data_IF_973083580161
#
_entry.id   IF_973083580161
#
_cell.length_a   1.000
_cell.length_b   1.000
_cell.length_c   1.000
_cell.angle_alpha   90.00
_cell.angle_beta   90.00
_cell.angle_gamma   90.00
#
_symmetry.space_group_name_H-M   'P 1'
#
loop_
_entity.id
_entity.type
_entity.pdbx_description
1 polymer ?
#
# COMPACT_ATOMS: atom_id res chain seq x y z
N UNK A 1 15.60 15.23 1.78
CA UNK A 1 14.83 15.41 2.84
C UNK A 1 14.74 14.21 3.48
N UNK A 2 14.00 13.70 4.74
CA UNK A 2 13.46 12.92 5.00
C UNK A 2 12.10 12.16 5.28
N UNK A 3 11.80 11.24 5.03
CA UNK A 3 10.44 11.25 5.00
C UNK A 3 9.52 11.72 5.63
N UNK A 4 9.71 11.30 7.26
CA UNK A 4 8.75 12.03 8.03
C UNK A 4 8.37 13.96 7.78
N UNK A 5 9.99 14.81 7.29
CA UNK A 5 9.60 15.99 6.56
C UNK A 5 8.46 16.11 5.44
N UNK A 6 8.16 15.23 4.76
CA UNK A 6 7.58 15.59 3.65
C UNK A 6 6.25 14.86 3.48
N UNK A 7 5.99 13.12 4.21
CA UNK A 7 4.55 12.62 4.71
C UNK A 7 4.75 12.48 6.17
N UNK A 8 2.92 11.95 6.26
CA UNK A 8 2.87 11.40 7.60
C UNK A 8 2.57 9.47 7.22
N UNK A 9 2.78 8.66 8.25
CA UNK A 9 2.40 7.32 8.06
C UNK A 9 1.42 7.17 9.12
N UNK A 10 0.26 6.37 8.49
CA UNK A 10 -0.34 5.89 9.17
C UNK A 10 -0.38 4.36 9.26
N UNK A 11 -1.04 3.46 10.00
CA UNK A 11 -0.73 2.20 9.84
C UNK A 11 -2.53 2.08 9.21
N UNK A 12 -2.91 0.85 8.20
CA UNK A 12 -3.82 0.86 7.66
C UNK A 12 -4.94 0.59 8.39
N UNK A 13 -6.16 0.09 7.85
CA UNK A 13 -7.30 -0.43 8.74
C UNK A 13 -7.14 -1.78 9.48
N UNK A 14 -6.81 -2.11 10.69
CA UNK A 14 -7.29 -3.23 11.50
C UNK A 14 -8.48 -4.19 11.93
N UNK A 15 -8.67 -5.01 10.90
CA UNK A 15 -9.84 -5.20 11.18
C UNK A 15 -9.64 -6.68 12.03
N UNK A 16 -9.13 -7.44 11.81
CA UNK A 16 -8.97 -8.18 12.97
C UNK A 16 -9.52 -9.83 12.50
N UNK A 17 -10.25 -9.86 11.18
CA UNK A 17 -10.36 -10.57 10.58
C UNK A 17 -11.15 -10.57 9.63
N UNK A 18 -9.34 -10.24 8.39
CA UNK A 18 -9.41 -9.99 7.35
C UNK A 18 -10.37 -10.80 6.11
N UNK A 19 -10.17 -12.08 6.05
CA UNK A 19 -11.37 -12.73 5.77
C UNK A 19 -12.95 -12.63 5.77
N UNK A 20 -12.98 -11.91 6.64
CA UNK A 20 -14.63 -11.74 6.89
C UNK A 20 -14.68 -10.16 6.02
N UNK A 21 -13.55 -9.52 6.26
CA UNK A 21 -14.01 -7.91 5.77
C UNK A 21 -13.63 -7.85 4.72
N UNK A 22 -12.32 -8.63 3.73
CA UNK A 22 -11.99 -8.39 2.90
C UNK A 22 -12.60 -9.41 1.65
N UNK A 23 -13.19 -8.69 0.87
CA UNK A 23 -14.48 -9.58 0.10
C UNK A 23 -14.51 -9.84 -1.49
N UNK A 24 -14.71 -10.58 -2.63
CA UNK A 24 -14.28 -10.30 -3.88
C UNK A 24 -16.22 -9.93 -4.34
N UNK A 25 -16.11 -9.37 -5.53
CA UNK A 25 -17.94 -8.85 -5.99
C UNK A 25 -18.40 -10.24 -5.24
N UNK A 26 -18.31 -11.04 -6.06
CA UNK A 26 -18.99 -12.18 -5.29
C UNK A 26 -19.85 -12.34 -4.41
N UNK A 27 -18.92 -11.86 -3.44
CA UNK A 27 -19.33 -12.27 -1.85
C UNK A 27 -20.34 -11.09 -1.82
N UNK A 28 -19.76 -9.98 -2.08
CA UNK A 28 -20.96 -8.71 -2.20
C UNK A 28 -22.36 -9.04 -2.47
N UNK A 29 -22.17 -9.59 -4.01
CA UNK A 29 -23.22 -9.70 -5.08
C UNK A 29 -23.89 -10.98 -4.11
N UNK A 30 -23.57 -12.05 -3.55
CA UNK A 30 -24.05 -13.20 -3.00
C UNK A 30 -25.08 -12.92 -2.02
N UNK A 31 -24.40 -12.17 -0.59
CA UNK A 31 -24.98 -11.61 -0.02
C UNK A 31 -25.39 -10.03 0.36
N UNK A 32 -25.76 -9.52 -0.89
CA UNK A 32 -26.33 -8.23 -1.00
C UNK A 32 -25.63 -7.06 -0.48
N UNK A 33 -24.42 -6.87 0.10
CA UNK A 33 -23.57 -5.93 0.87
C UNK A 33 -23.00 -4.68 -0.02
N UNK A 34 -23.69 -4.62 -0.65
CA UNK A 34 -23.50 -3.12 -2.08
C UNK A 34 -22.85 -2.27 -1.04
N UNK A 35 -23.85 -1.80 0.09
CA UNK A 35 -23.94 -0.67 0.94
C UNK A 35 -22.86 -0.38 1.54
N UNK A 36 -22.43 -1.72 2.09
CA UNK A 36 -21.11 -2.03 3.24
C UNK A 36 -20.05 -1.94 2.02
N UNK A 37 -19.79 -2.28 1.27
CA UNK A 37 -18.75 -2.76 0.39
C UNK A 37 -17.85 -1.10 -0.31
N UNK A 38 -16.78 -1.03 -0.10
CA UNK A 38 -15.89 0.19 -0.30
C UNK A 38 -14.30 -0.53 -1.00
N UNK A 39 -13.93 0.53 -2.02
CA UNK A 39 -13.01 -0.05 -2.87
C UNK A 39 -11.51 -0.19 -1.55
N UNK A 40 -10.79 -1.27 -1.76
CA UNK A 40 -10.04 -1.25 -1.25
C UNK A 40 -8.24 -1.95 -2.09
N UNK A 41 -7.20 -1.69 -1.24
CA UNK A 41 -6.11 -2.96 -2.06
C UNK A 41 -5.03 -2.91 -0.52
N UNK A 42 -4.28 -3.89 -0.68
CA UNK A 42 -3.58 -4.36 0.28
C UNK A 42 -2.41 -5.69 -0.11
N UNK A 43 -2.39 -5.87 -1.24
CA UNK A 43 -1.93 -7.04 -1.85
C UNK A 43 -0.73 -6.71 -3.03
N UNK A 44 0.27 -6.55 -3.32
CA UNK A 44 1.53 -6.35 -4.46
C UNK A 44 0.90 -6.41 -5.64
N UNK A 45 0.07 -7.50 -5.80
CA UNK A 45 -0.52 -7.92 -7.27
C UNK A 45 -1.92 -7.33 -7.42
N UNK A 46 -2.24 -6.14 -6.13
CA UNK A 46 -3.49 -5.47 -6.67
C UNK A 46 -3.28 -4.14 -7.19
N UNK A 47 -1.56 -3.52 -7.10
CA UNK A 47 -1.20 -2.63 -7.94
C UNK A 47 0.02 -3.28 -8.51
N UNK A 48 0.13 -3.43 -9.41
CA UNK A 48 1.45 -3.73 -10.19
C UNK A 48 2.53 -2.48 -10.45
N UNK A 49 1.85 -1.30 -10.93
CA UNK A 49 2.15 -0.11 -10.94
C UNK A 49 2.51 1.12 -9.77
N UNK A 50 2.48 2.38 -9.83
CA UNK A 50 2.56 2.92 -8.80
C UNK A 50 0.76 3.95 -8.83
N UNK A 51 -0.02 3.70 -9.78
CA UNK A 51 -1.52 3.99 -9.76
C UNK A 51 -2.33 2.93 -9.12
N UNK A 52 -3.31 3.17 -8.49
CA UNK A 52 -4.40 2.31 -8.38
C UNK A 52 -5.74 3.45 -8.28
N UNK A 53 -6.48 2.63 -10.19
CA UNK A 53 -7.66 3.77 -10.69
C UNK A 53 -8.23 2.80 -10.91
N UNK A 54 -9.34 3.45 -11.27
CA UNK A 54 -10.81 2.84 -11.31
C UNK A 54 -10.57 1.42 -12.33
N UNK A 55 -9.51 1.97 -13.22
CA UNK A 55 -9.39 0.38 -14.19
C UNK A 55 -8.43 -0.89 -13.77
N UNK A 56 -7.46 0.01 -12.63
CA UNK A 56 -6.53 -0.99 -12.03
C UNK A 56 -7.88 -1.91 -10.84
N UNK A 57 -8.63 -1.28 -10.42
CA UNK A 57 -9.27 -2.15 -9.60
C UNK A 57 -10.50 -2.64 -10.36
N UNK A 58 -10.84 -2.36 -11.48
CA UNK A 58 -11.97 -3.21 -12.08
C UNK A 58 -11.32 -4.54 -12.90
N UNK A 59 -10.33 -4.28 -13.13
CA UNK A 59 -9.15 -5.61 -13.76
C UNK A 59 -9.03 -6.58 -12.38
N UNK A 60 -9.05 -5.90 -11.25
CA UNK A 60 -8.82 -6.75 -10.08
C UNK A 60 -10.20 -7.35 -9.27
N UNK A 61 -10.85 -6.89 -9.62
CA UNK A 61 -12.70 -7.01 -9.66
C UNK A 61 -12.68 -8.72 -10.60
N UNK A 62 -12.22 -8.25 -11.54
CA UNK A 62 -12.82 -9.58 -12.91
C UNK A 62 -11.99 -10.30 -12.51
N UNK A 63 -10.86 -10.22 -11.93
CA UNK A 63 -10.13 -11.58 -11.85
C UNK A 63 -10.42 -12.17 -10.34
N UNK A 64 -11.48 -11.70 -9.99
CA UNK A 64 -11.88 -12.40 -8.48
C UNK A 64 -11.39 -12.15 -7.56
N UNK A 65 -9.99 -10.93 -7.36
CA UNK A 65 -9.49 -11.11 -6.16
C UNK A 65 -10.48 -9.86 -5.32
N UNK A 66 -9.79 -10.16 -3.91
CA UNK A 66 -10.59 -9.55 -3.13
C UNK A 66 -10.80 -8.01 -2.69
N UNK A 67 -11.68 -6.99 -3.57
CA UNK A 67 -11.27 -5.52 -3.75
C UNK A 67 -11.88 -4.86 -3.02
N UNK A 68 -13.29 -5.66 -2.17
CA UNK A 68 -14.11 -4.77 -1.36
C UNK A 68 -13.68 -4.87 -0.11
N UNK A 69 -13.68 -4.01 0.52
CA UNK A 69 -13.05 -3.82 2.07
C UNK A 69 -14.68 -3.52 2.81
N UNK A 70 -15.81 -4.52 3.72
CA UNK A 70 -16.93 -4.09 4.04
C UNK A 70 -16.46 -3.78 5.03
N UNK A 71 -17.37 -2.57 5.17
CA UNK A 71 -17.61 -1.14 6.24
C UNK A 71 -18.75 -0.96 6.65
N UNK A 72 -19.08 -2.16 7.72
CA UNK A 72 -20.20 -1.89 8.53
C UNK A 72 -20.63 -0.46 9.56
N UNK A 73 -20.72 0.11 9.36
CA UNK A 73 -20.45 2.16 10.18
C UNK A 73 -21.66 2.49 10.60
N UNK A 74 -23.01 2.17 10.14
CA UNK A 74 -24.29 2.98 10.04
C UNK A 74 -25.20 1.56 10.84
N UNK A 75 -26.63 2.18 11.81
CA UNK A 75 -27.68 1.35 12.04
C UNK A 75 -28.60 0.49 11.46
N UNK A 76 -28.37 0.65 10.09
CA UNK A 76 -29.13 0.03 9.51
C UNK A 76 -29.03 -1.28 9.08
N UNK A 77 -27.09 -1.78 9.35
CA UNK A 77 -26.83 -3.11 9.46
C UNK A 77 -27.24 -3.89 10.47
N UNK A 78 -28.20 -3.54 11.51
CA UNK A 78 -29.04 -3.67 12.44
C UNK A 78 -30.51 -4.52 11.38
N UNK A 79 -31.36 -3.41 10.61
CA UNK A 79 -32.09 -3.54 10.61
C UNK A 79 -32.54 -4.17 8.82
N UNK A 80 -31.05 -4.79 8.91
CA UNK A 80 -30.86 -5.84 7.22
C UNK A 80 -30.76 -6.99 7.10
N UNK A 81 -32.03 -7.76 6.62
CA UNK A 81 -31.95 -9.24 6.59
C UNK A 81 -30.34 -9.68 5.95
N UNK A 82 -30.08 -8.98 5.03
CA UNK A 82 -28.93 -9.60 4.85
C UNK A 82 -27.67 -9.67 5.45
N UNK A 83 -27.43 -8.51 5.70
CA UNK A 83 -26.44 -8.07 6.56
C UNK A 83 -26.16 -8.62 7.73
N UNK A 84 -27.26 -9.09 8.78
CA UNK A 84 -27.54 -9.80 9.63
C UNK A 84 -27.06 -11.10 9.22
N UNK A 85 -27.68 -11.76 8.50
CA UNK A 85 -27.20 -13.22 7.73
C UNK A 85 -25.56 -13.21 7.74
N UNK A 86 -25.07 -12.02 7.32
CA UNK A 86 -23.51 -12.23 7.07
C UNK A 86 -22.70 -12.25 8.07
N UNK A 87 -23.26 -11.31 9.34
CA UNK A 87 -22.74 -11.19 10.71
C UNK A 87 -22.77 -12.41 11.71
N UNK A 88 -24.15 -12.94 11.00
CA UNK A 88 -24.37 -14.39 12.08
C UNK A 88 -23.41 -14.96 11.23
N UNK A 89 -22.79 -15.42 10.29
CA UNK A 89 -21.89 -16.60 9.82
C UNK A 89 -20.79 -16.08 10.56
N UNK A 90 -20.08 -14.93 10.43
CA UNK A 90 -18.96 -14.61 11.08
C UNK A 90 -18.96 -15.09 12.81
N UNK A 91 -19.97 -14.75 12.97
CA UNK A 91 -20.48 -15.21 14.41
C UNK A 91 -20.04 -16.85 14.26
N UNK A 92 -20.47 -17.69 14.29
CA UNK A 92 -20.54 -19.14 14.09
C UNK A 92 -19.34 -19.64 13.44
N UNK A 93 -18.73 -18.57 12.83
CA UNK A 93 -16.90 -18.79 13.19
C UNK A 93 -16.38 -18.73 13.57
N UNK A 94 -16.73 -17.84 15.05
CA UNK A 94 -16.54 -17.79 16.33
C UNK A 94 -15.07 -16.37 16.02
N UNK A 95 -15.48 -15.12 14.97
CA UNK A 95 -14.88 -14.44 14.82
C UNK A 95 -14.57 -13.27 15.61
N UNK A 96 -15.98 -12.79 16.07
CA UNK A 96 -16.20 -12.16 17.32
C UNK A 96 -15.23 -12.30 18.54
N UNK A 97 -14.85 -13.63 18.54
CA UNK A 97 -14.36 -13.81 20.03
C UNK A 97 -12.69 -13.47 19.72
N UNK A 98 -11.77 -13.72 18.34
CA UNK A 98 -10.89 -12.86 17.94
C UNK A 98 -10.41 -11.43 19.20
N UNK A 99 -9.16 -11.48 19.67
CA UNK A 99 -8.95 -10.48 20.28
C UNK A 99 -9.52 -9.09 19.26
N UNK A 100 -8.85 -8.70 18.49
CA UNK A 100 -9.42 -7.36 18.02
C UNK A 100 -10.71 -7.09 17.31
N UNK A 101 -11.47 -8.02 17.47
CA UNK A 101 -12.96 -8.47 17.37
C UNK A 101 -13.85 -7.73 18.48
N UNK A 102 -13.46 -9.12 19.70
CA UNK A 102 -13.87 -8.76 21.42
C UNK A 102 -13.89 -7.97 21.45
N UNK A 103 -12.77 -6.64 21.33
CA UNK A 103 -12.82 -5.39 22.00
C UNK A 103 -13.72 -4.46 21.59
N UNK A 104 -14.50 -4.51 20.66
CA UNK A 104 -15.45 -3.76 19.83
C UNK A 104 -17.03 -4.22 20.59
N UNK A 105 -18.02 -2.87 20.41
CA UNK A 105 -18.80 -3.10 20.43
C UNK A 105 -20.16 -2.60 19.31
N UNK A 106 -20.65 -2.79 18.28
CA UNK A 106 -20.70 -4.59 18.12
C UNK A 106 -18.79 -4.87 17.28
N UNK A 107 -18.98 -6.04 17.60
CA UNK A 107 -17.47 -6.94 17.13
C UNK A 107 -17.24 -6.29 15.98
N UNK A 108 -18.38 -6.45 14.72
CA UNK A 108 -18.05 -6.33 13.29
C UNK A 108 -17.96 -4.38 12.71
N UNK A 109 -17.64 -3.42 14.04
CA UNK A 109 -17.63 -2.26 13.39
C UNK A 109 -16.01 -2.15 13.70
N UNK A 110 -15.88 -1.61 12.57
CA UNK A 110 -14.01 -1.50 12.45
C UNK A 110 -14.19 -0.20 13.25
N UNK A 111 -13.02 0.40 13.76
CA UNK A 111 -12.82 1.90 14.46
C UNK A 111 -11.47 2.65 12.66
N UNK A 112 -11.25 3.76 13.15
CA UNK A 112 -10.41 4.22 12.31
C UNK A 112 -10.58 3.86 10.82
N UNK A 113 -11.26 4.43 10.13
CA UNK A 113 -11.93 3.86 9.22
C UNK A 113 -11.61 4.98 8.27
N UNK A 114 -10.53 5.43 7.63
CA UNK A 114 -10.62 6.38 5.93
C UNK A 114 -9.10 6.10 5.10
N UNK A 115 -9.51 6.55 4.19
CA UNK A 115 -8.50 6.55 2.83
C UNK A 115 -7.81 7.86 2.68
N UNK A 116 -6.52 7.60 1.97
CA UNK A 116 -5.65 8.82 1.85
C UNK A 116 -5.27 8.48 0.34
N UNK A 117 -4.97 9.50 -0.15
CA UNK A 117 -4.30 9.69 -1.54
C UNK A 117 -3.25 8.92 -2.05
N UNK A 118 -2.41 8.55 -0.87
CA UNK A 118 -1.27 7.84 -1.44
C UNK A 118 -1.06 6.90 -0.56
N UNK A 119 -0.99 5.10 -0.32
CA UNK A 119 -0.85 3.71 -0.01
C UNK A 119 1.05 3.36 -0.44
N UNK A 120 1.07 2.78 0.82
CA UNK A 120 2.62 1.79 0.38
C UNK A 120 1.92 0.64 1.11
N UNK A 121 2.44 -0.17 0.19
CA UNK A 121 2.51 -1.94 0.93
C UNK A 121 4.00 -2.01 1.87
N UNK A 122 3.63 -2.86 3.17
CA UNK A 122 4.24 -2.82 4.08
C UNK A 122 5.53 -4.12 3.64
N UNK A 123 5.03 -4.56 2.50
CA UNK A 123 6.57 -5.51 2.05
C UNK A 123 6.55 -5.43 0.63
N UNK A 124 7.81 -5.52 0.45
CA UNK A 124 8.65 -5.44 -1.15
C UNK A 124 9.72 -6.12 -0.57
N UNK A 125 9.42 -6.96 -2.36
CA UNK A 125 10.37 -7.90 -2.95
C UNK A 125 11.85 -7.28 -3.71
N UNK A 126 11.65 -6.17 -4.06
CA UNK A 126 12.88 -5.41 -4.80
C UNK A 126 13.23 -3.93 -4.19
N UNK A 127 11.89 -3.38 -4.35
CA UNK A 127 12.22 -1.89 -3.68
C UNK A 127 10.60 -1.60 -3.16
N UNK A 128 10.76 -1.04 -2.17
CA UNK A 128 9.15 -0.58 -1.97
C UNK A 128 9.39 1.18 -2.62
N UNK A 129 7.46 0.69 -2.88
CA UNK A 129 6.93 2.00 -3.84
C UNK A 129 5.76 2.21 -3.13
N UNK A 130 5.44 3.41 -3.33
CA UNK A 130 4.07 4.51 -2.58
C UNK A 130 3.50 4.62 -4.06
N UNK A 131 1.57 4.23 -3.70
CA UNK A 131 1.17 4.23 -4.65
C UNK A 131 -0.05 4.93 -4.59
N UNK A 132 -0.23 5.60 -5.74
CA UNK A 132 -1.19 7.28 -6.00
C UNK A 132 -2.58 6.61 -6.14
N UNK A 133 -3.60 6.41 -5.17
CA UNK A 133 -4.73 6.29 -4.99
C UNK A 133 -6.06 7.11 -5.16
N UNK A 134 -6.20 7.31 -6.41
CA UNK A 134 -6.82 7.87 -7.32
C UNK A 134 -8.50 7.38 -7.09
N UNK A 135 -8.85 6.16 -6.28
CA UNK A 135 -10.32 5.58 -6.31
C UNK A 135 -10.77 5.85 -4.63
N UNK A 136 -9.75 6.70 -3.60
CA UNK A 136 -10.43 6.58 -2.51
C UNK A 136 -9.94 4.82 -1.47
N UNK A 137 -9.63 3.76 -1.94
CA UNK A 137 -9.63 2.85 -1.76
C UNK A 137 -8.87 2.57 -0.13
N UNK A 138 -9.44 1.83 0.23
CA UNK A 138 -9.16 1.34 1.50
C UNK A 138 -7.72 0.77 1.60
N UNK A 139 -7.11 0.71 2.66
CA UNK A 139 -6.00 -0.24 3.06
C UNK A 139 -5.81 -0.70 4.60
N UNK A 140 -5.81 -1.51 4.60
CA UNK A 140 -5.44 -2.59 5.81
C UNK A 140 -4.08 -2.30 6.48
N UNK A 141 -3.98 -3.43 7.28
CA UNK A 141 -2.78 -3.78 8.00
C UNK A 141 -1.64 -4.38 7.52
N UNK A 142 -1.61 -4.88 6.19
CA UNK A 142 -0.71 -5.27 4.90
C UNK A 142 -0.21 -4.05 4.69
N UNK A 143 -0.44 -2.79 4.50
CA UNK A 143 -0.40 -1.57 4.03
C UNK A 143 -0.25 -0.11 5.07
N UNK A 144 0.29 0.44 4.41
CA UNK A 144 0.20 2.27 4.77
C UNK A 144 -0.39 2.93 4.13
N UNK A 145 -1.20 4.34 5.32
CA UNK A 145 -1.93 5.21 4.53
C UNK A 145 -0.70 6.34 4.65
N UNK A 146 -0.57 6.86 3.87
CA UNK A 146 0.52 7.98 3.51
C UNK A 146 -0.59 9.10 3.45
N UNK A 147 -0.05 10.37 3.86
CA UNK A 147 -0.37 11.67 3.63
C UNK A 147 1.03 12.91 3.38
N UNK A 148 0.58 13.17 2.41
CA UNK A 148 1.60 14.32 1.80
C UNK A 148 1.68 15.59 2.83
N UNK A 149 3.01 16.34 3.75
CA UNK A 149 2.83 17.25 4.35
C UNK A 149 3.56 18.28 3.19
N UNK A 150 3.98 18.18 2.63
CA UNK A 150 4.60 18.55 1.74
C UNK A 150 4.74 18.56 0.07
N UNK A 151 4.77 19.45 -0.98
CA UNK A 151 4.17 19.26 -1.93
C UNK A 151 2.87 18.72 -2.10
N UNK A 152 2.51 17.73 -3.78
CA UNK A 152 1.55 17.20 -4.08
C UNK A 152 1.30 15.25 -3.56
N UNK A 153 0.57 14.75 -3.76
CA UNK A 153 0.05 13.50 -3.89
C UNK A 153 1.32 13.17 -5.04
N UNK A 154 1.03 13.45 -6.41
CA UNK A 154 1.97 13.01 -7.42
C UNK A 154 3.08 13.21 -7.22
N UNK A 155 3.56 14.62 -6.56
CA UNK A 155 4.89 14.51 -6.42
C UNK A 155 5.96 13.68 -5.37
N UNK A 156 4.82 13.30 -4.58
CA UNK A 156 5.43 12.53 -3.48
C UNK A 156 6.06 11.17 -4.03
N UNK A 157 4.76 10.73 -4.71
CA UNK A 157 4.73 9.31 -5.33
C UNK A 157 5.87 9.40 -6.42
N UNK A 158 5.97 10.00 -7.15
CA UNK A 158 6.90 9.66 -8.62
C UNK A 158 8.45 10.36 -7.70
N UNK A 159 8.50 11.23 -6.72
CA UNK A 159 9.73 11.72 -6.12
C UNK A 159 10.27 10.27 -5.02
N UNK A 160 9.47 9.44 -4.61
CA UNK A 160 10.24 8.51 -3.99
C UNK A 160 10.64 6.84 -4.52
N UNK A 161 10.20 6.93 -5.94
CA UNK A 161 10.78 5.96 -6.76
C UNK A 161 12.00 6.04 -7.34
N UNK A 162 13.19 6.25 -6.86
CA UNK A 162 14.45 6.36 -6.96
C UNK A 162 15.62 5.51 -6.34
N UNK A 163 17.27 5.85 -6.87
CA UNK A 163 18.08 5.05 -6.16
C UNK A 163 18.41 5.28 -4.65
N UNK A 164 18.37 6.97 -4.16
CA UNK A 164 18.53 7.25 -2.87
C UNK A 164 17.56 6.75 -2.16
N UNK A 165 16.61 6.69 -2.30
CA UNK A 165 15.25 6.30 -1.05
C UNK A 165 15.23 4.37 -1.49
N UNK A 166 15.81 3.71 -2.86
CA UNK A 166 15.53 2.62 -2.48
C UNK A 166 16.64 2.07 -1.85
N UNK A 167 17.90 2.58 -1.76
CA UNK A 167 19.09 2.53 -1.06
C UNK A 167 18.74 2.44 0.83
N UNK A 168 18.15 3.62 0.74
CA UNK A 168 17.63 4.19 2.11
C UNK A 168 16.53 3.13 2.91
N UNK A 169 16.34 2.62 1.86
CA UNK A 169 15.19 1.68 2.46
C UNK A 169 15.71 0.07 2.93
N UNK A 170 16.69 -0.32 1.95
CA UNK A 170 17.63 -1.12 2.26
C UNK A 170 18.37 -1.19 3.81
N UNK A 171 18.55 -0.34 4.10
CA UNK A 171 19.34 -0.02 5.39
C UNK A 171 19.01 0.36 6.58
N UNK A 172 17.40 0.78 6.23
CA UNK A 172 16.53 1.26 7.46
C UNK A 172 15.75 -0.16 8.02
N UNK A 173 15.22 -0.76 6.84
CA UNK A 173 14.09 -1.81 6.84
C UNK A 173 14.75 -2.78 6.97
N UNK A 174 13.94 -3.95 7.28
CA UNK A 174 13.94 -5.41 8.01
C UNK A 174 14.27 -6.09 6.99
N UNK A 175 15.15 -7.46 6.80
CA UNK A 175 15.03 -8.55 6.05
C UNK A 175 14.58 -9.59 6.34
N UNK A 176 13.52 -10.22 5.69
CA UNK A 176 13.30 -11.81 5.92
C UNK A 176 13.73 -12.71 4.97
N UNK A 177 13.32 -13.69 5.22
CA UNK A 177 13.53 -15.04 4.47
C UNK A 177 13.17 -14.83 3.24
N UNK A 178 13.77 -15.72 2.10
CA UNK A 178 12.82 -15.37 0.63
C UNK A 178 12.85 -14.07 0.16
N UNK A 179 13.85 -13.43 0.38
CA UNK A 179 14.35 -11.69 0.12
C UNK A 179 13.32 -10.51 -0.21
N UNK A 180 12.33 -10.81 1.35
CA UNK A 180 11.65 -9.83 1.93
C UNK A 180 12.12 -8.68 2.56
N UNK A 181 11.90 -7.66 1.85
CA UNK A 181 12.37 -6.25 2.72
C UNK A 181 10.76 -5.88 3.56
N UNK A 182 10.43 -5.74 4.91
CA UNK A 182 9.48 -4.82 5.17
C UNK A 182 9.72 -3.91 6.42
N UNK A 183 8.85 -2.38 6.29
CA UNK A 183 9.44 -1.42 6.76
C UNK A 183 8.18 -1.56 7.31
N UNK A 184 8.79 -0.18 8.81
CA UNK A 184 7.51 -0.21 10.27
C UNK A 184 7.26 1.13 9.57
N UNK A 185 6.74 2.04 10.27
CA UNK A 185 6.19 3.72 9.80
C UNK A 185 7.64 4.42 10.50
N UNK A 186 8.29 3.89 12.03
CA UNK A 186 9.49 4.76 12.04
C UNK A 186 10.74 4.37 11.35
N UNK A 187 10.78 3.42 10.63
CA UNK A 187 11.46 3.11 9.66
C UNK A 187 11.26 4.26 8.19
N UNK A 188 9.82 3.84 7.63
CA UNK A 188 9.83 4.99 6.85
C UNK A 188 10.17 6.18 6.96
N UNK A 189 9.91 6.36 8.07
CA UNK A 189 9.82 8.28 8.55
C UNK A 189 11.44 8.27 8.15
N UNK A 190 12.38 7.65 8.61
CA UNK A 190 13.68 7.63 8.69
C UNK A 190 14.58 8.01 6.81
N UNK A 191 13.57 7.37 5.85
CA UNK A 191 13.82 7.24 4.58
C UNK A 191 14.28 8.58 3.88
N UNK A 192 15.34 8.40 2.99
CA UNK A 192 16.04 9.64 2.45
C UNK A 192 15.18 10.00 0.98
N UNK A 193 14.64 11.09 0.26
CA UNK A 193 13.92 11.76 -0.87
C UNK A 193 14.09 12.55 -1.35
N UNK A 194 14.23 12.92 -2.43
CA UNK A 194 14.09 14.38 -3.25
C UNK A 194 12.54 15.04 -2.42
N UNK A 195 12.98 16.53 -2.36
CA UNK A 195 12.02 17.36 -2.21
C UNK A 195 10.63 17.57 -2.84
N UNK A 196 9.33 16.52 -2.87
CA UNK A 196 8.13 16.79 -3.41
C UNK A 196 7.92 17.52 -3.97
N UNK A 197 7.67 19.33 -3.47
CA UNK A 197 7.68 20.24 -3.82
C UNK A 197 8.37 20.73 -4.46
N UNK A 198 9.55 20.73 -5.32
CA UNK A 198 10.75 20.92 -6.61
C UNK A 198 10.32 19.59 -7.75
N UNK A 199 9.67 18.85 -7.65
CA UNK A 199 9.10 17.92 -8.32
C UNK A 199 8.14 17.99 -9.60
N UNK A 200 8.22 18.27 -10.48
CA UNK A 200 7.05 17.89 -11.36
C UNK A 200 7.19 16.74 -12.03
N UNK A 201 5.55 16.65 -11.52
CA UNK A 201 5.59 14.36 -11.61
C UNK A 201 5.27 14.12 -12.98
N UNK A 202 5.54 12.83 -13.47
CA UNK A 202 4.81 12.03 -14.82
C UNK A 202 4.78 10.93 -14.15
N UNK A 203 3.63 10.74 -13.48
CA UNK A 203 3.33 9.69 -12.52
C UNK A 203 2.73 8.58 -13.45
N UNK A 204 2.42 8.59 -14.99
CA UNK A 204 1.72 7.78 -15.75
C UNK A 204 3.09 7.33 -16.38
N UNK A 205 3.91 7.95 -16.99
CA UNK A 205 5.40 7.54 -17.08
C UNK A 205 6.05 6.33 -16.09
N UNK A 206 5.66 6.89 -15.05
CA UNK A 206 6.65 6.20 -13.69
C UNK A 206 5.68 4.91 -14.01
N UNK A 207 4.18 4.89 -13.86
CA UNK A 207 3.86 3.79 -13.37
C UNK A 207 3.96 2.63 -14.64
N UNK A 208 3.79 3.28 -15.96
CA UNK A 208 4.15 2.22 -17.49
C UNK A 208 6.13 1.54 -17.02
N UNK A 209 6.60 2.37 -16.65
CA UNK A 209 8.13 1.51 -16.05
C UNK A 209 8.12 1.16 -15.52
N UNK A 210 7.52 1.02 -14.06
CA UNK A 210 7.13 -0.15 -12.91
C UNK A 210 6.37 -1.47 -13.83
N UNK A 211 5.97 -0.93 -14.41
CA UNK A 211 5.40 -2.35 -14.90
C UNK A 211 5.65 -3.40 -15.84
N UNK A 212 6.40 -2.71 -16.96
CA UNK A 212 7.08 -2.69 -18.03
C UNK A 212 8.71 -3.18 -17.84
N UNK A 213 9.58 -2.28 -17.18
CA UNK A 213 11.14 -2.74 -17.31
C UNK A 213 11.24 -3.29 -16.13
N UNK A 214 12.86 -3.31 -16.22
CA UNK A 214 13.43 -4.23 -14.81
C UNK A 214 13.22 -2.83 -13.63
N UNK A 215 13.80 -3.16 -12.86
CA UNK A 215 13.60 -2.59 -11.52
C UNK A 215 14.76 -1.39 -11.40
N UNK A 216 15.96 -1.97 -11.67
CA UNK A 216 16.90 -1.23 -12.26
C UNK A 216 17.30 -0.28 -12.90
N UNK A 217 16.79 -0.52 -14.17
CA UNK A 217 16.54 0.22 -15.16
C UNK A 217 15.54 1.32 -15.15
N UNK A 218 14.33 1.04 -14.41
CA UNK A 218 13.43 2.79 -14.05
C UNK A 218 14.27 3.12 -12.74
N UNK A 219 14.92 2.04 -11.95
CA UNK A 219 15.56 3.55 -10.69
C UNK A 219 16.78 3.92 -11.49
N UNK A 220 17.21 4.09 -12.11
CA UNK A 220 18.00 4.24 -13.28
C UNK A 220 17.46 5.91 -13.74
N UNK A 221 16.73 5.48 -14.64
CA UNK A 221 15.92 6.69 -15.55
C UNK A 221 15.18 7.77 -14.33
N UNK A 222 14.64 6.95 -13.13
CA UNK A 222 13.90 8.10 -12.49
C UNK A 222 15.32 8.75 -11.74
N UNK A 223 16.27 8.16 -11.30
CA UNK A 223 17.13 9.02 -10.44
C UNK A 223 17.38 9.89 -11.06
N UNK A 224 17.95 9.98 -12.75
CA UNK A 224 17.81 11.06 -13.64
C UNK A 224 16.77 11.62 -13.26
N UNK A 225 15.76 11.58 -13.44
CA UNK A 225 14.90 12.74 -13.37
C UNK A 225 14.55 13.49 -12.45
N UNK A 226 14.66 12.75 -11.02
CA UNK A 226 14.16 13.24 -9.36
C UNK A 226 15.71 13.77 -8.52
N UNK A 227 16.81 13.54 -9.02
CA UNK A 227 17.87 13.39 -8.36
C UNK A 227 19.05 14.67 -9.18
N UNK A 228 18.63 15.75 -9.46
CA UNK A 228 19.23 16.16 -10.09
C UNK A 228 20.82 17.06 -9.48
N UNK A 229 20.20 17.25 -8.23
CA UNK A 229 21.54 17.87 -7.24
C UNK A 229 22.55 16.95 -7.38
N UNK A 230 22.82 15.64 -7.94
CA UNK A 230 23.43 14.89 -8.23
C UNK A 230 24.38 14.48 -9.35
N UNK A 231 25.42 14.02 -9.64
CA UNK A 231 26.48 14.07 -10.44
C UNK A 231 25.56 12.63 -11.18
N UNK A 232 25.77 12.67 -12.02
CA UNK A 232 25.26 10.81 -13.24
C UNK A 232 26.46 9.79 -12.18
N UNK A 233 27.76 10.08 -11.64
CA UNK A 233 28.46 9.22 -11.05
C UNK A 233 27.61 8.86 -9.73
N UNK A 234 27.15 9.83 -8.74
CA UNK A 234 26.55 9.59 -7.70
C UNK A 234 25.47 9.20 -7.93
N UNK A 235 24.67 8.77 -8.88
CA UNK A 235 23.45 8.38 -8.94
C UNK A 235 23.73 6.83 -9.20
N UNK A 236 24.72 6.63 -10.02
CA UNK A 236 25.51 5.22 -10.43
C UNK A 236 25.63 4.57 -9.34
N UNK A 237 26.54 5.06 -8.43
CA UNK A 237 27.32 4.49 -7.01
C UNK A 237 26.27 4.32 -6.23
N UNK A 238 24.88 5.21 -6.16
CA UNK A 238 23.87 4.75 -4.88
C UNK A 238 23.04 3.75 -5.72
N UNK A 239 22.79 3.74 -6.92
CA UNK A 239 22.23 1.93 -7.93
C UNK A 239 23.12 0.92 -7.63
N UNK A 240 24.41 1.37 -7.89
CA UNK A 240 25.27 -0.12 -7.67
C UNK A 240 25.38 -0.40 -5.79
N UNK A 241 25.18 0.44 -5.08
CA UNK A 241 25.32 0.34 -3.80
C UNK A 241 23.97 -0.33 -3.29
N UNK A 242 22.75 0.09 -3.72
CA UNK A 242 21.12 -0.51 -3.92
C UNK A 242 21.30 -1.81 -4.26
N UNK A 243 22.00 -2.16 -5.68
CA UNK A 243 21.82 -3.47 -6.32
C UNK A 243 22.34 -4.72 -5.56
N UNK A 244 23.73 -4.39 -4.91
CA UNK A 244 24.46 -5.25 -4.00
C UNK A 244 23.91 -5.19 -3.03
N UNK A 245 23.40 -4.77 -2.23
CA UNK A 245 22.48 -4.90 -0.53
C UNK A 245 20.84 -6.21 -0.85
N UNK A 246 20.23 -5.18 -2.22
CA UNK A 246 18.90 -6.42 -2.30
C UNK A 246 19.54 -7.44 -2.60
N UNK A 247 20.58 -7.80 -3.44
CA UNK A 247 21.28 -8.84 -4.09
C UNK A 247 21.52 -9.89 -2.94
N UNK A 248 22.15 -9.63 -1.86
CA UNK A 248 22.30 -10.15 -0.49
C UNK A 248 21.40 -10.65 0.40
N UNK A 249 20.18 -9.74 -0.01
CA UNK A 249 19.00 -9.99 0.93
C UNK A 249 18.08 -11.07 -0.04
N UNK A 250 18.34 -11.14 -1.07
CA UNK A 250 17.67 -12.16 -1.69
C UNK A 250 18.23 -13.43 -2.22
N UNK A 251 20.09 -13.26 -1.73
CA UNK A 251 20.29 -15.04 -0.96
C UNK A 251 19.99 -15.47 0.44
N UNK A 252 19.34 -14.85 1.12
CA UNK A 252 19.00 -15.49 2.59
C UNK A 252 18.11 -16.69 2.54
N UNK A 253 18.09 -17.23 3.09
CA UNK A 253 17.07 -18.44 3.03
C UNK A 253 15.77 -18.36 3.18
N UNK A 254 14.86 -19.10 2.42
CA UNK A 254 13.38 -18.64 3.18
C UNK A 254 13.24 -18.88 4.38
#
# INVERSE_FOLDING_TARGET
CRFAEAAKVDVGIVTGANEFFLVTDEVVRRHGLKKWAHPMFGRSDHCPGVIYDEAQHSRNAAAGKPTNFLWFNDDTVSENPKAKAYIASGEREELHTRYKCRIRSPWYRVPSVYSTEVGMLKRSHDTPRLILNSVGAYTTDTAYRIRALRGTAQGLVYGFYNSLTALSAELEGRHYGGGVLELVPSEIEKLLLPSPECITPDVERLDRMVREDSVADTLEAQSEAVLDTLTKGEQMDLLAAWAMLRDRRHRLPA
#
